data_IF_118095503575
#
_entry.id   IF_118095503575
#
_cell.length_a   1.000
_cell.length_b   1.000
_cell.length_c   1.000
_cell.angle_alpha   90.00
_cell.angle_beta   90.00
_cell.angle_gamma   90.00
#
_symmetry.space_group_name_H-M   'P 1'
#
loop_
_entity.id
_entity.type
_entity.pdbx_description
1 polymer ?
#
# COMPACT_ATOMS: atom_id res chain seq x y z
N UNK A 1 -6.60 -12.89 43.16
CA UNK A 1 -6.16 -13.81 41.77
C UNK A 1 -5.38 -12.99 40.92
N UNK A 2 -4.04 -12.17 41.24
CA UNK A 2 -3.19 -11.47 40.17
C UNK A 2 -3.30 -11.58 38.67
N UNK A 3 -4.67 -10.72 38.31
CA UNK A 3 -4.07 -10.59 36.38
C UNK A 3 -2.90 -10.86 36.12
N UNK A 4 -2.65 -11.60 34.57
CA UNK A 4 -1.17 -11.38 34.17
C UNK A 4 -1.11 -10.67 33.36
N UNK A 5 -0.03 -9.43 32.97
CA UNK A 5 0.23 -8.48 31.82
C UNK A 5 -0.11 -9.43 30.52
N UNK A 6 -0.34 -10.16 29.95
CA UNK A 6 -1.00 -10.51 29.01
C UNK A 6 -2.46 -10.66 28.84
N UNK A 7 -3.31 -10.90 29.92
CA UNK A 7 -5.03 -10.81 30.02
C UNK A 7 -5.42 -9.37 30.55
N UNK A 8 -4.67 -8.68 30.58
CA UNK A 8 -4.67 -6.94 30.95
C UNK A 8 -4.21 -6.22 29.55
N UNK A 9 -3.89 -6.71 29.06
CA UNK A 9 -3.76 -5.66 27.31
C UNK A 9 -4.88 -6.54 26.65
N UNK A 10 -5.42 -7.75 27.16
CA UNK A 10 -6.67 -8.10 25.63
C UNK A 10 -7.53 -7.82 26.46
N UNK A 11 -7.73 -7.39 27.61
CA UNK A 11 -9.03 -7.09 28.16
C UNK A 11 -9.21 -5.33 27.63
N UNK A 12 -8.01 -4.53 28.02
CA UNK A 12 -7.75 -2.95 27.51
C UNK A 12 -8.29 -3.50 25.81
N UNK A 13 -7.98 -4.18 25.11
CA UNK A 13 -8.43 -3.85 23.74
C UNK A 13 -10.12 -4.49 23.63
N UNK A 14 -9.95 -5.52 24.05
CA UNK A 14 -11.82 -5.57 24.47
C UNK A 14 -12.64 -4.55 24.52
N UNK A 15 -12.01 -4.37 25.80
CA UNK A 15 -12.97 -2.93 26.18
C UNK A 15 -13.32 -2.07 25.14
N UNK A 16 -11.85 -1.69 24.40
CA UNK A 16 -11.84 -0.26 23.30
C UNK A 16 -12.74 -1.27 21.93
N UNK A 17 -13.62 -2.29 22.21
CA UNK A 17 -14.58 -3.07 20.84
C UNK A 17 -13.41 -3.93 20.05
N UNK A 18 -11.94 -3.94 20.59
CA UNK A 18 -11.51 -4.89 19.32
C UNK A 18 -11.55 -6.37 19.97
N UNK A 19 -12.02 -6.97 18.29
CA UNK A 19 -12.00 -8.25 18.79
C UNK A 19 -10.78 -9.56 18.32
N UNK A 20 -10.33 -10.61 18.73
CA UNK A 20 -9.00 -11.50 18.15
C UNK A 20 -9.56 -11.88 17.02
N UNK A 21 -8.80 -12.04 15.70
CA UNK A 21 -8.73 -12.33 14.63
C UNK A 21 -8.49 -13.92 14.87
N UNK A 22 -9.86 -14.60 14.22
CA UNK A 22 -9.46 -16.33 13.89
C UNK A 22 -8.48 -16.79 13.27
N UNK A 23 -8.37 -18.13 13.05
CA UNK A 23 -6.98 -18.45 12.74
C UNK A 23 -7.06 -18.20 10.88
N UNK A 24 -8.42 -18.47 11.03
CA UNK A 24 -8.85 -18.46 9.45
C UNK A 24 -8.71 -17.39 8.32
N UNK A 25 -8.27 -16.30 8.83
CA UNK A 25 -8.46 -14.44 8.52
C UNK A 25 -7.29 -14.68 7.96
N UNK A 26 -7.32 -14.17 6.40
CA UNK A 26 -5.94 -13.81 5.69
C UNK A 26 -5.32 -12.81 6.61
N UNK A 27 -5.10 -11.70 7.57
CA UNK A 27 -4.00 -11.31 8.19
C UNK A 27 -3.74 -11.99 9.28
N UNK A 28 -4.53 -12.54 9.78
CA UNK A 28 -3.99 -13.88 10.82
C UNK A 28 -3.10 -14.65 10.42
N UNK A 29 -3.04 -14.99 9.05
CA UNK A 29 -1.89 -15.77 8.14
C UNK A 29 -0.81 -15.08 8.02
N UNK A 30 -1.08 -13.72 7.71
CA UNK A 30 0.06 -12.95 7.12
C UNK A 30 0.90 -12.31 8.59
N UNK A 31 0.33 -12.46 9.77
CA UNK A 31 0.78 -12.45 11.29
C UNK A 31 1.70 -13.76 11.30
N UNK A 32 0.88 -14.68 11.30
CA UNK A 32 1.49 -15.99 11.37
C UNK A 32 2.86 -16.50 10.55
N UNK A 33 2.84 -15.78 9.72
CA UNK A 33 3.58 -16.06 8.87
C UNK A 33 5.15 -15.22 8.72
N UNK A 34 5.05 -13.96 9.31
CA UNK A 34 5.91 -12.97 8.98
C UNK A 34 6.01 -12.40 10.42
N UNK A 35 5.66 -12.14 11.67
CA UNK A 35 5.59 -11.92 12.58
C UNK A 35 7.35 -12.70 13.13
N UNK A 36 7.97 -11.78 13.72
CA UNK A 36 9.11 -11.86 13.90
C UNK A 36 10.38 -12.91 12.99
N UNK A 37 9.74 -13.56 11.74
CA UNK A 37 10.59 -14.56 11.26
C UNK A 37 11.39 -13.35 10.24
N UNK A 38 12.49 -14.39 10.09
CA UNK A 38 13.43 -13.21 9.05
C UNK A 38 12.61 -13.73 7.21
N UNK A 39 12.69 -12.61 6.96
CA UNK A 39 12.48 -11.75 4.96
C UNK A 39 12.53 -13.12 4.75
N UNK A 40 14.33 -13.41 4.62
CA UNK A 40 15.38 -14.59 3.84
C UNK A 40 14.28 -15.80 3.68
N UNK A 41 13.52 -16.49 4.79
CA UNK A 41 12.70 -17.19 5.29
C UNK A 41 11.50 -17.41 3.90
N UNK A 42 10.94 -16.08 3.86
CA UNK A 42 9.42 -16.47 2.93
C UNK A 42 9.84 -15.77 1.87
N UNK A 43 11.10 -15.07 1.29
CA UNK A 43 10.92 -14.67 0.31
C UNK A 43 11.38 -15.52 -1.29
N UNK A 44 10.30 -15.53 -1.94
CA UNK A 44 10.78 -16.66 -3.02
C UNK A 44 11.25 -15.74 -4.28
N UNK A 45 11.77 -16.31 -5.00
CA UNK A 45 12.80 -15.82 -6.28
C UNK A 45 12.16 -17.02 -7.47
N UNK A 46 11.95 -16.10 -8.30
CA UNK A 46 11.68 -17.10 -9.92
C UNK A 46 12.53 -16.47 -11.20
N UNK A 47 12.86 -16.85 -11.86
CA UNK A 47 13.71 -16.71 -13.01
C UNK A 47 12.67 -15.82 -14.43
N UNK A 48 12.35 -14.71 -13.96
CA UNK A 48 11.21 -14.08 -14.38
C UNK A 48 10.17 -15.17 -14.14
N UNK A 49 8.78 -14.15 -14.83
CA UNK A 49 7.39 -15.07 -14.83
C UNK A 49 7.69 -15.93 -15.79
N UNK A 50 6.80 -17.32 -15.82
CA UNK A 50 7.44 -18.20 -16.58
C UNK A 50 6.78 -17.92 -18.09
N UNK A 51 5.44 -17.12 -18.03
CA UNK A 51 5.12 -16.31 -19.25
C UNK A 51 5.81 -15.40 -20.14
N UNK A 52 6.80 -14.34 -19.35
CA UNK A 52 7.90 -13.99 -20.24
C UNK A 52 8.23 -14.98 -20.64
N UNK A 53 9.09 -15.73 -19.61
CA UNK A 53 10.02 -16.82 -20.11
C UNK A 53 9.78 -17.27 -21.45
N UNK A 54 8.76 -17.82 -21.70
CA UNK A 54 8.23 -18.34 -23.08
C UNK A 54 7.81 -17.66 -23.90
N UNK A 55 7.08 -16.13 -24.28
CA UNK A 55 6.91 -15.14 -24.57
C UNK A 55 8.06 -14.77 -25.61
N UNK A 56 9.45 -14.55 -24.72
CA UNK A 56 10.76 -14.26 -25.42
C UNK A 56 11.50 -15.47 -25.85
N UNK A 57 11.25 -16.63 -25.68
CA UNK A 57 11.97 -17.58 -26.59
C UNK A 57 12.02 -17.60 -28.02
N UNK A 58 13.00 -17.78 -28.70
CA UNK A 58 13.78 -17.50 -30.12
C UNK A 58 12.59 -17.71 -30.67
N UNK A 59 11.85 -19.25 -30.70
CA UNK A 59 10.65 -19.87 -31.38
C UNK A 59 9.61 -19.39 -31.81
N UNK A 60 9.29 -18.23 -30.27
CA UNK A 60 7.95 -17.66 -29.83
C UNK A 60 8.26 -16.10 -30.37
N UNK A 61 9.35 -15.45 -30.67
CA UNK A 61 9.38 -14.20 -31.31
C UNK A 61 8.93 -13.98 -32.75
N UNK A 62 8.48 -14.78 -33.37
CA UNK A 62 7.88 -14.68 -34.93
C UNK A 62 6.53 -14.97 -34.76
N UNK A 63 5.60 -15.03 -33.28
CA UNK A 63 4.06 -15.84 -33.76
C UNK A 63 4.22 -14.33 -33.11
N UNK A 64 2.87 -14.04 -33.98
CA UNK A 64 1.22 -12.85 -33.67
C UNK A 64 0.90 -13.25 -32.03
N UNK A 65 1.83 -12.93 -31.20
CA UNK A 65 1.12 -12.64 -29.99
C UNK A 65 1.30 -11.65 -28.97
N UNK A 66 0.35 -11.01 -28.28
CA UNK A 66 0.29 -10.06 -27.68
C UNK A 66 1.83 -9.48 -26.53
N UNK A 67 2.17 -10.63 -26.40
CA UNK A 67 3.18 -10.40 -25.56
C UNK A 67 4.70 -10.30 -26.17
N UNK A 68 4.73 -10.99 -27.28
CA UNK A 68 6.04 -10.91 -28.36
C UNK A 68 5.84 -9.58 -28.96
N UNK A 69 4.89 -8.94 -29.25
CA UNK A 69 4.49 -7.57 -29.73
C UNK A 69 5.18 -6.45 -28.60
N UNK A 70 4.26 -6.53 -27.27
CA UNK A 70 4.85 -5.68 -26.09
C UNK A 70 6.10 -5.62 -25.81
N UNK A 71 6.76 -7.05 -26.05
CA UNK A 71 8.33 -7.08 -25.58
C UNK A 71 8.97 -6.99 -26.79
N UNK A 72 8.90 -6.01 -28.05
CA UNK A 72 8.98 -6.08 -29.31
C UNK A 72 9.18 -3.81 -29.28
N UNK A 73 8.11 -3.90 -28.64
CA UNK A 73 7.83 -2.23 -29.06
C UNK A 73 8.55 -1.79 -27.44
N UNK A 74 8.64 -2.24 -26.43
CA UNK A 74 9.40 -2.05 -25.31
C UNK A 74 11.17 -2.52 -25.16
N UNK A 75 11.70 -2.66 -25.98
CA UNK A 75 12.61 -3.51 -26.14
C UNK A 75 13.04 -4.11 -25.25
N UNK A 76 12.41 -5.54 -25.29
CA UNK A 76 12.78 -6.14 -24.18
C UNK A 76 13.24 -7.49 -24.61
N UNK A 77 14.54 -8.35 -24.27
CA UNK A 77 15.31 -9.09 -24.57
C UNK A 77 15.18 -10.34 -23.39
N UNK A 78 15.57 -11.70 -23.49
CA UNK A 78 15.70 -12.89 -22.76
C UNK A 78 16.35 -12.59 -21.47
N UNK A 79 17.88 -11.46 -21.55
CA UNK A 79 18.57 -11.23 -20.65
C UNK A 79 18.10 -9.90 -20.20
N UNK A 80 17.05 -9.55 -20.20
CA UNK A 80 16.20 -8.17 -19.45
C UNK A 80 15.61 -9.22 -17.99
N UNK A 81 14.82 -10.31 -18.35
CA UNK A 81 14.28 -11.22 -17.84
C UNK A 81 15.17 -11.62 -16.51
N UNK A 82 15.22 -10.69 -15.53
CA UNK A 82 16.29 -11.03 -14.40
C UNK A 82 15.27 -12.06 -13.02
N UNK A 83 16.09 -11.94 -12.51
CA UNK A 83 15.32 -12.92 -11.25
C UNK A 83 14.82 -12.22 -10.47
N UNK A 84 13.37 -12.21 -10.28
CA UNK A 84 12.34 -11.53 -9.83
C UNK A 84 11.99 -12.73 -8.70
N UNK A 85 11.95 -11.19 -6.67
CA UNK A 85 11.94 -11.78 -5.58
C UNK A 85 10.47 -11.36 -5.45
N UNK A 86 9.82 -11.86 -4.87
CA UNK A 86 8.78 -11.56 -4.21
C UNK A 86 8.12 -12.10 -2.80
N UNK A 87 7.45 -11.54 -2.11
CA UNK A 87 6.58 -12.32 -0.80
C UNK A 87 4.89 -12.57 -1.64
N UNK A 88 4.73 -13.81 -0.75
CA UNK A 88 3.18 -14.39 -1.16
C UNK A 88 2.62 -13.93 0.29
N UNK A 89 1.56 -13.27 0.29
CA UNK A 89 0.87 -12.89 1.23
C UNK A 89 -0.74 -14.00 1.14
N UNK A 90 -0.49 -15.13 0.00
CA UNK A 90 -2.34 -15.70 -0.27
C UNK A 90 -3.03 -14.71 -0.25
N UNK A 91 -4.68 -14.49 -0.53
CA UNK A 91 -5.58 -14.35 -0.84
C UNK A 91 -6.05 -13.12 0.17
N UNK A 92 -5.08 -12.01 -0.44
CA UNK A 92 -6.27 -10.50 0.63
C UNK A 92 -6.11 -9.92 -0.64
N UNK A 93 -7.49 -9.50 -0.44
CA UNK A 93 -8.45 -8.55 -1.21
C UNK A 93 -7.92 -7.34 -1.90
N UNK A 94 -7.01 -6.50 -1.80
CA UNK A 94 -6.62 -5.33 -2.29
C UNK A 94 -5.63 -5.95 -3.24
N UNK A 95 -4.74 -7.26 -3.24
CA UNK A 95 -3.85 -8.05 -3.93
C UNK A 95 -4.44 -8.57 -4.99
N UNK A 96 -5.75 -9.26 -5.06
CA UNK A 96 -6.07 -10.37 -5.93
C UNK A 96 -5.45 -10.27 -7.54
N UNK A 97 -5.36 -8.79 -7.69
CA UNK A 97 -4.49 -8.99 -8.86
C UNK A 97 -3.48 -10.05 -9.48
N UNK A 98 -2.44 -10.03 -7.90
CA UNK A 98 -1.40 -10.50 -8.26
C UNK A 98 -1.22 -12.21 -7.68
N UNK A 99 -2.44 -12.28 -7.04
CA UNK A 99 -3.16 -13.42 -6.15
C UNK A 99 -2.02 -13.44 -5.00
N UNK A 100 -2.24 -12.22 -4.25
CA UNK A 100 -1.24 -11.82 -3.05
C UNK A 100 0.58 -11.83 -3.03
N UNK A 101 1.30 -11.61 -4.52
CA UNK A 101 2.33 -11.82 -4.40
C UNK A 101 2.95 -10.28 -4.60
N UNK A 102 3.50 -9.82 -3.50
CA UNK A 102 4.46 -8.72 -3.64
C UNK A 102 5.39 -8.95 -4.20
N UNK A 103 6.16 -8.32 -5.41
CA UNK A 103 7.44 -8.08 -6.12
C UNK A 103 8.12 -7.02 -5.27
N UNK A 104 9.22 -7.42 -4.80
CA UNK A 104 10.14 -6.53 -4.55
C UNK A 104 10.98 -5.45 -5.18
N UNK A 105 10.47 -4.18 -5.28
CA UNK A 105 11.22 -3.18 -6.22
C UNK A 105 12.20 -2.23 -5.33
N UNK A 106 13.10 -1.93 -6.08
CA UNK A 106 14.29 -1.30 -5.58
C UNK A 106 13.24 -0.05 -4.50
N UNK A 107 12.37 0.82 -5.37
CA UNK A 107 11.64 1.82 -4.83
C UNK A 107 10.70 1.53 -3.22
N UNK A 108 10.40 0.47 -3.57
CA UNK A 108 9.60 -0.42 -2.14
C UNK A 108 10.89 -0.12 -1.08
N UNK A 109 12.05 -0.42 -1.54
CA UNK A 109 13.04 -0.39 -0.24
C UNK A 109 13.33 0.74 -0.02
N UNK A 110 13.60 1.83 -0.64
CA UNK A 110 13.91 3.03 -0.94
C UNK A 110 13.27 3.84 0.31
N UNK A 111 11.92 3.63 0.17
CA UNK A 111 10.89 4.20 0.76
C UNK A 111 10.74 3.81 1.94
N UNK A 112 11.14 2.33 2.24
CA UNK A 112 10.66 1.46 3.27
C UNK A 112 12.18 2.61 4.54
N UNK A 113 12.92 2.45 3.55
CA UNK A 113 14.12 3.09 4.60
C UNK A 113 14.31 4.59 4.71
N UNK A 114 13.29 5.26 4.29
CA UNK A 114 13.76 6.87 4.55
C UNK A 114 12.27 6.90 5.40
N UNK A 115 11.34 6.07 5.82
CA UNK A 115 10.02 5.76 6.67
C UNK A 115 10.99 5.35 7.93
N UNK A 116 11.61 4.55 7.74
CA UNK A 116 12.48 3.94 9.45
C UNK A 116 13.41 5.20 9.60
N UNK A 117 13.60 6.18 9.11
CA UNK A 117 14.84 7.06 9.20
C UNK A 117 13.83 8.32 9.86
N UNK A 118 12.46 8.60 9.03
CA UNK A 118 11.70 9.62 9.81
C UNK A 118 10.93 9.20 11.31
N UNK A 119 10.99 8.04 11.54
CA UNK A 119 9.68 7.84 12.48
C UNK A 119 11.01 7.75 13.69
N UNK A 120 12.45 7.90 13.73
CA UNK A 120 13.30 8.10 14.60
C UNK A 120 13.74 9.38 15.27
N UNK A 121 13.05 10.25 13.92
CA UNK A 121 13.61 11.48 14.30
C UNK A 121 11.96 12.50 14.48
N UNK A 122 10.94 12.17 14.31
CA UNK A 122 9.40 12.84 14.31
C UNK A 122 8.70 12.18 15.79
N UNK A 123 9.45 12.59 16.75
CA UNK A 123 9.19 13.22 17.75
C UNK A 123 7.76 13.00 18.72
N UNK A 124 7.30 14.06 17.36
CA UNK A 124 5.79 14.73 17.56
C UNK A 124 4.99 13.38 16.98
N UNK A 125 5.61 13.07 16.04
CA UNK A 125 4.44 11.82 15.29
C UNK A 125 3.52 12.67 14.24
N UNK A 126 3.96 13.57 13.70
CA UNK A 126 3.36 14.42 12.69
C UNK A 126 2.84 13.42 11.09
N UNK A 127 3.66 12.26 11.53
CA UNK A 127 3.35 11.43 10.26
C UNK A 127 4.15 11.90 8.79
N UNK A 128 3.99 10.87 7.96
CA UNK A 128 3.95 10.74 6.84
C UNK A 128 2.78 10.97 5.91
N UNK A 129 2.81 11.49 4.62
CA UNK A 129 1.68 11.54 3.53
C UNK A 129 2.34 10.55 2.54
N UNK A 130 2.46 9.37 1.69
CA UNK A 130 3.05 8.69 0.80
C UNK A 130 1.74 9.10 -0.55
N UNK A 131 2.30 10.01 -1.48
CA UNK A 131 1.48 9.83 -2.66
C UNK A 131 2.29 9.71 -3.67
N UNK A 132 1.39 9.67 -5.40
CA UNK A 132 2.14 9.51 -6.68
C UNK A 132 1.11 8.72 -7.63
N UNK A 133 1.49 9.18 -8.81
CA UNK A 133 0.38 9.23 -10.16
C UNK A 133 -0.69 7.85 -9.78
N UNK A 134 -1.72 7.65 -10.16
CA UNK A 134 -2.42 6.25 -9.95
C UNK A 134 -1.36 5.29 -10.52
N UNK A 135 -1.64 4.41 -9.93
CA UNK A 135 -1.04 3.14 -10.86
C UNK A 135 0.43 2.61 -10.70
N UNK A 136 1.00 3.84 -9.80
CA UNK A 136 2.26 3.89 -9.17
C UNK A 136 2.66 2.66 -8.63
N UNK A 137 1.72 1.81 -7.57
CA UNK A 137 2.15 0.62 -6.97
C UNK A 137 2.15 0.93 -5.48
N UNK A 138 1.14 2.38 -4.96
CA UNK A 138 1.09 2.56 -3.62
C UNK A 138 0.38 1.67 -2.60
N UNK A 139 -0.59 1.01 -3.29
CA UNK A 139 -1.28 -0.32 -2.22
C UNK A 139 -0.16 -1.36 -1.84
N UNK A 140 1.26 -1.74 -2.82
CA UNK A 140 2.01 -2.51 -3.36
C UNK A 140 2.78 -2.30 -2.15
N UNK A 141 3.27 -0.87 -2.06
CA UNK A 141 4.48 -0.16 -1.09
C UNK A 141 3.75 -0.36 0.43
N UNK A 142 2.48 -0.08 0.39
CA UNK A 142 2.16 -0.05 1.81
C UNK A 142 1.95 -1.55 2.64
N UNK A 143 2.13 -2.71 1.76
CA UNK A 143 2.11 -4.10 1.92
C UNK A 143 3.15 -4.72 1.95
N UNK A 144 4.31 -3.61 1.11
CA UNK A 144 5.73 -4.23 1.44
C UNK A 144 6.03 -3.58 2.86
N UNK A 145 5.78 -2.48 3.19
CA UNK A 145 6.17 -1.94 4.37
C UNK A 145 5.32 -2.89 5.84
N UNK A 146 3.77 -2.83 5.73
CA UNK A 146 3.70 -4.26 6.41
C UNK A 146 4.54 -5.25 7.11
N UNK A 147 4.28 -5.60 5.93
CA UNK A 147 5.69 -7.29 5.81
C UNK A 147 6.59 -7.02 6.25
N UNK A 148 7.48 -5.60 6.06
CA UNK A 148 8.98 -5.15 7.26
C UNK A 148 8.62 -4.84 7.99
N UNK A 149 7.76 -4.11 8.56
CA UNK A 149 7.35 -4.22 10.00
C UNK A 149 6.74 -5.42 10.94
N UNK A 150 6.43 -6.39 10.23
CA UNK A 150 5.78 -7.53 10.68
C UNK A 150 7.25 -8.51 11.29
N UNK A 151 8.32 -8.52 10.43
CA UNK A 151 9.78 -9.77 10.09
C UNK A 151 10.16 -8.64 11.40
N UNK A 152 10.05 -7.15 11.66
CA UNK A 152 11.16 -6.31 12.48
C UNK A 152 10.14 -6.08 14.31
N UNK A 153 8.72 -6.90 13.84
CA UNK A 153 8.41 -7.56 15.46
C UNK A 153 7.94 -5.46 15.60
N UNK A 154 7.36 -5.02 14.81
CA UNK A 154 6.46 -3.59 15.20
C UNK A 154 5.32 -3.34 15.29
N UNK A 155 4.67 -3.26 16.45
CA UNK A 155 3.35 -3.06 16.74
C UNK A 155 2.69 -2.37 15.04
N UNK A 156 1.74 -3.03 14.28
CA UNK A 156 1.17 -1.91 13.33
C UNK A 156 -0.05 -1.84 13.06
N UNK A 157 -1.01 -1.12 13.08
CA UNK A 157 -2.02 -0.76 12.62
C UNK A 157 -2.50 -0.61 11.12
N UNK A 158 -3.28 -1.40 10.16
CA UNK A 158 -3.46 -1.34 9.48
C UNK A 158 -5.30 -1.31 8.63
N UNK A 159 -4.97 -0.17 7.95
CA UNK A 159 -7.00 0.58 7.42
C UNK A 159 -6.70 0.46 5.94
N UNK A 160 -7.24 -0.69 5.86
CA UNK A 160 -7.32 -0.33 4.03
C UNK A 160 -8.70 0.55 3.75
N UNK A 161 -9.44 0.56 4.49
CA UNK A 161 -10.60 1.38 4.44
C UNK A 161 -11.29 1.94 5.69
N UNK A 162 -12.42 2.27 5.78
CA UNK A 162 -12.76 3.64 6.88
C UNK A 162 -13.50 2.42 7.55
N UNK A 163 -13.88 1.34 7.55
CA UNK A 163 -14.78 0.94 8.34
C UNK A 163 -13.94 -0.76 8.95
N UNK A 164 -12.36 -1.11 8.42
CA UNK A 164 -12.41 -2.13 9.04
C UNK A 164 -10.69 -2.52 9.79
N UNK A 165 -9.98 -2.22 10.66
CA UNK A 165 -8.91 -1.91 11.55
C UNK A 165 -8.12 -3.14 12.14
N UNK A 166 -7.00 -3.58 11.93
CA UNK A 166 -6.30 -4.77 11.75
C UNK A 166 -5.23 -3.97 12.99
N UNK A 167 -4.89 -4.76 13.92
CA UNK A 167 -3.68 -4.19 14.87
C UNK A 167 -3.27 -5.36 15.41
N UNK A 168 -1.89 -5.34 14.75
CA UNK A 168 -0.74 -6.78 14.70
C UNK A 168 0.02 -6.29 15.88
N UNK A 169 0.17 -7.27 16.95
CA UNK A 169 0.73 -7.43 18.10
C UNK A 169 1.82 -8.67 18.48
N UNK A 170 2.32 -8.46 19.28
CA UNK A 170 3.13 -9.81 19.87
C UNK A 170 2.28 -10.97 20.16
N UNK A 171 1.07 -10.45 20.68
CA UNK A 171 -0.38 -11.12 21.03
C UNK A 171 -1.18 -11.76 20.30
N UNK A 172 -1.29 -11.33 18.86
CA UNK A 172 -1.93 -11.99 17.86
C UNK A 172 -2.09 -10.44 16.77
N UNK A 173 -3.65 -11.01 16.21
CA UNK A 173 -3.79 -9.74 15.16
C UNK A 173 -5.50 -9.56 15.65
N UNK A 174 -5.90 -8.15 16.17
CA UNK A 174 -6.77 -7.70 16.55
C UNK A 174 -7.63 -6.74 15.64
N UNK A 175 -9.09 -7.24 15.22
CA UNK A 175 -9.84 -6.46 14.41
C UNK A 175 -11.07 -5.58 15.49
N UNK A 176 -11.14 -4.55 14.71
CA UNK A 176 -12.45 -3.18 14.95
C UNK A 176 -12.77 -2.81 13.66
N UNK A 177 -13.89 -3.08 13.65
CA UNK A 177 -15.22 -2.49 12.70
C UNK A 177 -15.55 -1.49 13.32
N UNK A 178 -15.89 -1.06 12.08
CA UNK A 178 -16.61 0.76 12.42
C UNK A 178 -15.42 2.03 12.70
N UNK A 179 -15.65 3.00 12.89
CA UNK A 179 -14.47 4.15 13.58
C UNK A 179 -13.94 4.03 14.57
N UNK A 180 -12.86 4.57 14.38
CA UNK A 180 -11.82 4.25 16.17
C UNK A 180 -11.98 5.62 16.57
N UNK A 181 -13.24 6.00 16.95
CA UNK A 181 -13.16 7.22 17.74
C UNK A 181 -13.49 6.24 19.10
N UNK A 182 -13.20 5.42 19.58
CA UNK A 182 -12.23 5.03 20.94
C UNK A 182 -10.81 5.47 21.09
N UNK A 183 -10.56 5.83 20.05
CA UNK A 183 -8.64 6.18 20.13
C UNK A 183 -9.08 7.79 20.04
N UNK A 184 -8.55 8.23 21.60
CA UNK A 184 -8.37 9.45 21.95
C UNK A 184 -7.49 9.87 23.16
N UNK A 185 -7.57 10.97 23.22
CA UNK A 185 -6.52 11.73 24.44
C UNK A 185 -6.87 10.54 25.31
N UNK A 186 -8.06 10.49 26.03
CA UNK A 186 -8.57 9.67 27.64
C UNK A 186 -8.31 8.78 27.10
N UNK A 187 -7.83 7.65 26.33
CA UNK A 187 -8.20 6.22 25.92
C UNK A 187 -6.30 5.79 25.84
N UNK A 188 -5.54 7.04 25.15
CA UNK A 188 -4.24 6.67 25.01
C UNK A 188 -3.35 6.37 25.45
N UNK A 189 -3.06 6.22 26.80
CA UNK A 189 -2.28 5.40 28.19
C UNK A 189 -2.95 3.97 28.03
N UNK A 190 -4.06 3.40 27.81
CA UNK A 190 -4.67 2.37 27.83
C UNK A 190 -3.90 1.79 26.73
N UNK A 191 -4.20 2.29 25.53
CA UNK A 191 -3.44 1.99 24.20
C UNK A 191 -1.99 1.56 24.40
N UNK A 192 -1.65 2.45 25.04
CA UNK A 192 0.15 2.29 25.01
C UNK A 192 0.25 1.19 25.90
N UNK A 193 -0.51 1.00 26.84
CA UNK A 193 -0.29 -0.23 27.73
C UNK A 193 -0.97 -1.67 26.68
N UNK A 194 -2.01 -1.42 26.44
CA UNK A 194 -2.30 -2.60 25.28
C UNK A 194 -1.05 -3.03 24.13
N UNK A 195 -0.81 -1.96 23.36
CA UNK A 195 -0.01 -2.26 22.64
C UNK A 195 0.97 -2.68 23.06
N UNK A 196 2.21 -1.83 23.99
CA UNK A 196 3.13 -1.65 24.80
C UNK A 196 4.46 -2.57 23.84
N UNK A 197 5.54 -2.97 23.72
CA UNK A 197 6.54 -2.86 23.32
C UNK A 197 7.54 -1.60 23.39
N UNK A 198 8.69 -2.45 22.73
CA UNK A 198 9.52 -1.22 22.89
C UNK A 198 10.42 0.32 21.33
N UNK A 199 9.53 -0.25 20.73
CA UNK A 199 9.14 0.35 19.18
C UNK A 199 7.75 1.31 18.97
N UNK A 200 8.21 2.45 18.50
CA UNK A 200 6.93 3.44 17.94
C UNK A 200 5.95 2.42 17.01
N UNK A 201 5.01 2.33 17.82
CA UNK A 201 3.83 1.60 16.77
C UNK A 201 3.48 2.20 15.20
N UNK A 202 3.34 1.80 14.68
CA UNK A 202 2.91 2.35 13.32
C UNK A 202 1.40 2.68 12.71
N UNK A 203 0.90 3.21 11.79
CA UNK A 203 -0.59 2.71 12.03
C UNK A 203 -0.47 3.32 9.75
N UNK A 204 -0.65 2.45 8.92
CA UNK A 204 -0.47 2.23 7.53
C UNK A 204 -2.37 2.39 7.37
N UNK A 205 -2.68 3.63 6.85
CA UNK A 205 -3.68 3.77 5.79
C UNK A 205 -3.99 3.92 4.60
N UNK A 206 -4.91 3.22 3.60
CA UNK A 206 -5.37 3.59 2.45
C UNK A 206 -6.04 4.73 2.44
N UNK A 207 -5.73 5.33 1.69
CA UNK A 207 -6.39 7.05 1.79
C UNK A 207 -7.27 7.19 0.89
N UNK A 208 -7.62 6.36 -0.61
CA UNK A 208 -8.34 6.08 -1.46
C UNK A 208 -9.86 6.37 -1.05
N UNK A 209 -10.07 6.29 0.51
CA UNK A 209 -11.98 6.34 0.73
C UNK A 209 -12.48 7.93 1.73
N UNK A 210 -11.20 8.65 2.24
CA UNK A 210 -11.20 9.93 3.10
C UNK A 210 -10.41 10.22 3.41
N UNK A 211 -9.84 11.34 4.26
CA UNK A 211 -9.49 11.78 5.09
C UNK A 211 -9.21 11.15 6.35
N UNK A 212 -8.12 10.69 6.55
CA UNK A 212 -7.49 9.65 7.99
C UNK A 212 -8.39 10.18 9.11
N UNK A 213 -9.02 9.11 9.55
CA UNK A 213 -9.88 9.40 11.36
C UNK A 213 -8.85 10.29 11.79
N UNK A 214 -9.92 11.27 12.34
CA UNK A 214 -9.22 12.75 13.58
C UNK A 214 -8.51 11.19 14.21
N UNK A 215 -9.19 11.05 15.26
CA UNK A 215 -8.36 10.16 16.15
C UNK A 215 -6.91 9.43 15.77
N UNK A 216 -6.52 9.77 14.32
CA UNK A 216 -4.80 9.50 14.02
C UNK A 216 -4.18 10.60 13.84
N UNK A 217 -4.98 12.06 13.20
CA UNK A 217 -4.19 13.20 13.19
C UNK A 217 -4.32 13.56 14.62
N UNK A 218 -4.49 12.98 15.74
CA UNK A 218 -4.06 13.50 17.03
C UNK A 218 -3.09 13.02 17.56
N UNK A 219 -1.80 13.20 17.51
CA UNK A 219 -0.59 12.28 17.69
C UNK A 219 -0.56 12.19 18.96
N UNK A 220 -1.16 10.49 19.17
CA UNK A 220 -0.58 10.06 20.75
C UNK A 220 0.10 8.13 20.56
N UNK A 221 -0.53 7.94 19.55
CA UNK A 221 -0.26 6.26 20.04
C UNK A 221 0.72 5.52 18.90
N UNK A 222 0.02 6.35 17.69
CA UNK A 222 0.92 5.24 16.85
C UNK A 222 1.59 6.53 15.51
N UNK A 223 2.95 5.89 14.81
CA UNK A 223 3.14 7.11 13.86
C UNK A 223 2.63 6.59 12.87
N UNK A 224 1.81 7.97 12.08
CA UNK A 224 0.90 7.74 10.91
C UNK A 224 1.58 7.41 9.55
N UNK A 225 0.94 6.58 8.69
CA UNK A 225 1.48 6.72 7.04
C UNK A 225 0.47 6.20 6.01
N UNK A 226 0.10 7.73 5.23
CA UNK A 226 -1.14 7.98 5.04
C UNK A 226 -0.42 7.58 3.31
N UNK A 227 -1.39 6.30 2.65
CA UNK A 227 -0.96 6.29 1.10
C UNK A 227 -2.07 6.36 0.24
N UNK A 228 -1.78 7.43 -0.38
CA UNK A 228 -3.21 8.29 -1.24
C UNK A 228 -2.78 9.06 -2.34
N UNK A 229 -3.84 8.55 -3.45
CA UNK A 229 -3.66 9.43 -5.12
C UNK A 229 -3.34 10.79 -4.46
N UNK A 230 -2.54 11.47 -5.90
CA UNK A 230 -2.11 12.62 -5.80
C UNK A 230 -3.66 13.95 -5.81
N UNK A 231 -4.34 13.49 -5.24
CA UNK A 231 -5.88 14.14 -5.39
C UNK A 231 -5.93 15.49 -3.99
N UNK A 232 -6.57 16.59 -4.90
CA UNK A 232 -6.46 17.66 -3.70
C UNK A 232 -7.88 17.86 -3.07
N UNK A 233 -7.71 17.34 -1.40
CA UNK A 233 -8.30 18.34 -0.32
C UNK A 233 -8.10 16.44 0.25
N UNK A 234 -8.32 15.62 -0.25
CA UNK A 234 -8.28 13.97 0.89
C UNK A 234 -6.68 14.14 2.19
N UNK A 235 -5.96 15.29 1.62
CA UNK A 235 -4.44 15.35 2.91
C UNK A 235 -4.35 16.70 3.43
N UNK A 236 -4.90 17.60 2.39
CA UNK A 236 -5.01 18.92 2.70
C UNK A 236 -5.37 19.56 4.46
N UNK A 237 -6.25 19.16 5.19
CA UNK A 237 -6.57 19.30 6.48
C UNK A 237 -5.32 18.68 7.60
N UNK A 238 -4.83 17.49 6.99
CA UNK A 238 -3.85 17.27 7.74
C UNK A 238 -2.30 18.04 7.54
N UNK A 239 -2.03 18.23 5.98
CA UNK A 239 -0.70 18.97 5.78
C UNK A 239 -1.03 20.81 6.53
N UNK A 240 -1.89 20.79 6.61
CA UNK A 240 -2.35 22.58 7.47
C UNK A 240 -2.67 22.31 9.45
N UNK A 241 -2.90 21.10 9.48
CA UNK A 241 -3.00 20.71 11.17
C UNK A 241 -1.61 20.18 11.36
N UNK A 242 -1.02 19.48 10.99
CA UNK A 242 0.30 18.67 11.43
C UNK A 242 1.43 19.01 10.95
N UNK A 243 1.74 19.42 9.23
CA UNK A 243 2.66 19.44 8.46
C UNK A 243 3.46 18.09 8.51
N UNK A 244 2.22 17.03 8.21
CA UNK A 244 3.41 15.72 7.73
C UNK A 244 4.39 16.17 6.34
N UNK A 245 5.46 14.91 6.51
CA UNK A 245 6.24 14.85 5.79
C UNK A 245 5.33 14.38 4.49
N UNK A 246 5.46 14.87 3.15
CA UNK A 246 5.41 14.81 2.46
C UNK A 246 6.35 13.67 1.17
N UNK A 247 6.09 12.49 0.55
CA UNK A 247 6.74 12.08 -0.16
C UNK A 247 5.60 11.61 -1.17
N UNK A 248 6.66 11.53 -2.28
CA UNK A 248 6.06 11.40 -3.47
C UNK A 248 7.18 10.13 -4.46
N UNK A 249 6.21 9.35 -4.82
CA UNK A 249 6.86 8.13 -5.36
C UNK A 249 6.95 8.53 -6.74
N UNK A 250 7.83 8.04 -7.47
CA UNK A 250 8.27 8.28 -9.02
C UNK A 250 7.82 7.01 -9.63
N UNK A 251 7.17 7.61 -10.56
CA UNK A 251 6.67 6.20 -11.61
C UNK A 251 7.70 5.29 -11.75
N UNK A 252 7.11 4.05 -12.10
CA UNK A 252 8.33 2.89 -12.15
C UNK A 252 8.46 3.10 -13.89
N UNK A 253 9.72 2.88 -14.44
CA UNK A 253 10.01 3.03 -15.90
C UNK A 253 8.60 1.39 -16.47
N UNK A 254 8.33 1.52 -17.90
CA UNK A 254 7.69 0.41 -18.51
C UNK A 254 8.34 -0.83 -18.44
N UNK A 255 9.45 -0.45 -19.14
CA UNK A 255 10.63 -1.82 -18.84
C UNK A 255 10.77 -2.29 -17.35
N UNK A 256 10.77 -1.64 -16.32
CA UNK A 256 10.17 -2.10 -14.86
C UNK A 256 9.04 -2.83 -14.73
N UNK A 257 8.49 -2.21 -15.07
CA UNK A 257 6.93 -2.58 -14.90
C UNK A 257 6.84 -4.09 -15.72
N UNK A 258 7.31 -4.46 -16.91
CA UNK A 258 7.06 -5.61 -17.90
C UNK A 258 8.06 -6.70 -17.01
N UNK A 259 9.40 -6.01 -16.28
CA UNK A 259 9.94 -7.25 -15.61
C UNK A 259 9.33 -7.90 -14.50
N UNK A 260 8.48 -7.32 -13.44
CA UNK A 260 7.95 -7.46 -12.81
C UNK A 260 6.96 -7.54 -12.61
N UNK A 261 6.19 -7.80 -13.25
CA UNK A 261 4.45 -8.01 -13.80
C UNK A 261 4.13 -9.53 -14.49
N UNK A 262 3.49 -10.41 -13.35
CA UNK A 262 2.39 -11.42 -13.77
C UNK A 262 1.73 -11.23 -15.11
N UNK A 263 2.22 -11.92 -16.53
CA UNK A 263 1.15 -11.09 -17.40
C UNK A 263 -0.38 -11.67 -17.33
N UNK A 264 -1.00 -12.23 -16.99
CA UNK A 264 -2.76 -12.18 -16.53
C UNK A 264 -2.97 -10.80 -15.84
N UNK A 265 -2.16 -10.10 -14.82
CA UNK A 265 -2.15 -8.63 -14.49
C UNK A 265 -1.70 -7.77 -15.63
N UNK A 266 -0.84 -7.91 -16.46
CA UNK A 266 -0.63 -6.83 -17.94
C UNK A 266 -1.73 -6.85 -18.68
N UNK A 267 -2.64 -7.13 -18.80
CA UNK A 267 -3.77 -7.30 -19.76
C UNK A 267 -4.89 -6.77 -19.41
N UNK A 268 -4.87 -6.76 -17.80
CA UNK A 268 -5.81 -5.52 -17.12
C UNK A 268 -4.97 -4.23 -17.22
N UNK A 269 -3.94 -3.72 -16.80
CA UNK A 269 -3.42 -2.82 -16.67
C UNK A 269 -3.54 -2.13 -18.10
N UNK A 270 -2.25 -2.79 -19.02
CA UNK A 270 -2.36 -2.22 -20.70
C UNK A 270 -3.66 -1.63 -21.13
N UNK A 271 -4.78 -2.17 -21.33
CA UNK A 271 -5.77 -1.28 -20.86
C UNK A 271 -6.39 -0.72 -20.41
N UNK A 272 -5.31 -0.11 -19.06
CA UNK A 272 -6.31 0.92 -18.10
C UNK A 272 -4.86 2.03 -18.28
N UNK A 273 -3.67 2.04 -18.70
CA UNK A 273 -2.53 3.09 -19.20
C UNK A 273 -3.03 3.32 -20.46
N UNK A 274 -2.99 2.59 -21.51
CA UNK A 274 -3.69 3.10 -22.62
C UNK A 274 -4.69 4.14 -22.46
N UNK A 275 -5.69 3.76 -21.23
CA UNK A 275 -7.09 4.44 -21.60
C UNK A 275 -6.50 5.79 -20.45
N UNK A 276 -6.25 5.43 -19.67
CA UNK A 276 -5.66 6.58 -19.09
C UNK A 276 -4.67 8.13 -19.63
N UNK A 277 -3.93 7.00 -20.15
CA UNK A 277 -3.02 8.31 -21.19
C UNK A 277 -3.87 9.04 -22.04
N UNK A 278 -5.23 8.13 -22.91
CA UNK A 278 -5.66 8.46 -24.04
C UNK A 278 -6.73 10.20 -22.94
N UNK A 279 -7.01 9.46 -21.77
CA UNK A 279 -8.03 10.21 -20.83
C UNK A 279 -7.19 11.33 -20.23
N UNK A 280 -5.90 11.52 -20.22
CA UNK A 280 -4.72 12.58 -19.64
C UNK A 280 -4.79 13.19 -21.14
N UNK A 281 -4.77 12.72 -22.37
CA UNK A 281 -4.19 13.46 -23.34
C UNK A 281 -5.86 14.05 -23.77
N UNK A 282 -7.09 13.68 -23.59
CA UNK A 282 -8.27 14.16 -23.64
C UNK A 282 -8.83 15.68 -22.92
N UNK A 283 -8.32 15.29 -21.48
CA UNK A 283 -8.08 16.46 -20.10
C UNK A 283 -7.15 17.69 -20.48
N UNK A 284 -6.45 17.86 -21.51
CA UNK A 284 -4.76 18.27 -21.62
C UNK A 284 -4.99 19.11 -23.28
N UNK A 285 -6.50 18.72 -23.79
CA UNK A 285 -6.56 19.31 -24.78
C UNK A 285 -7.24 20.93 -24.35
N UNK A 286 -6.78 21.89 -24.53
CA UNK A 286 -7.25 23.24 -24.67
C UNK A 286 -8.29 23.30 -25.42
N UNK A 287 -9.59 23.40 -24.61
CA UNK A 287 -11.18 23.72 -25.26
C UNK A 287 -10.86 25.16 -25.89
N UNK A 288 -10.10 25.18 -27.19
CA UNK A 288 -10.30 25.88 -28.32
C UNK A 288 -11.59 26.37 -29.10
N UNK A 289 -12.09 27.57 -28.43
CA UNK A 289 -12.90 28.74 -29.26
C UNK A 289 -13.91 27.50 -29.82
N UNK A 290 -15.09 27.73 -29.33
CA UNK A 290 -16.47 27.87 -29.45
C UNK A 290 -16.98 29.20 -29.58
N UNK A 291 -16.95 29.61 -30.82
CA UNK A 291 -17.15 30.88 -31.23
C UNK A 291 -18.44 30.92 -31.25
N UNK A 292 -18.88 32.36 -30.56
CA UNK A 292 -20.58 33.60 -30.52
C UNK A 292 -20.45 33.34 -32.28
N UNK A 293 -21.99 32.94 -32.22
CA UNK A 293 -22.42 33.90 -33.68
C UNK A 293 -23.49 34.58 -33.02
N UNK A 294 -22.88 35.56 -32.47
CA UNK A 294 -24.22 37.03 -32.76
C UNK A 294 -24.21 37.46 -34.03
N UNK A 295 -25.72 37.42 -34.39
CA UNK A 295 -26.28 38.09 -35.64
C UNK A 295 -27.58 37.69 -35.56
N UNK A 296 -28.55 38.89 -35.34
CA UNK A 296 -29.61 39.39 -35.99
C UNK A 296 -30.37 38.73 -36.94
N UNK A 297 -31.61 38.75 -36.87
CA UNK A 297 -32.76 40.01 -37.24
C UNK A 297 -34.00 39.53 -37.27
N UNK A 298 -35.28 40.52 -36.89
CA UNK A 298 -36.43 40.76 -37.27
C UNK A 298 -37.04 39.62 -37.25
N UNK A 299 -38.52 39.79 -36.54
CA UNK A 299 -39.85 40.97 -36.33
C UNK A 299 -40.21 40.63 -35.29
#
# INVERSE_FOLDING_TARGET
MTETPLEDREKILKRHGWTHCEADTPYHDIWTNFWGITPRKRFQKVQGWPEWVEALEPENLDLEGELGELAEDHELYPEDIAEVGFYDLGDICPLRPTRGRITLVSQHKTLLTELLDRVKYDTQRQGVIVTGQPGIGITYSMHTILVSCLYREIPLLVSMDNTTHYLFLDIGVWELCGGLDTLNDSSAAAYRRAIGGKKTPWALFDGDTQEPPGAFTKAYVFWPVLFVPPDLGHYDTWLRQRSPALIVMEPMQTKEILKWWDPPCLLWIVFVVDFVALAAFCWTMPSNGRLNPSTTFSH
#
